data_IF_377702522078
#
_entry.id   IF_377702522078
#
_cell.length_a   1.000
_cell.length_b   1.000
_cell.length_c   1.000
_cell.angle_alpha   90.00
_cell.angle_beta   90.00
_cell.angle_gamma   90.00
#
_symmetry.space_group_name_H-M   'P 1'
#
loop_
_entity.id
_entity.type
_entity.pdbx_description
1 polymer ?
#
# COMPACT_ATOMS: atom_id res chain seq x y z
N UNK A 1 10.23 49.74 6.12
CA UNK A 1 8.73 49.22 5.13
C UNK A 1 8.79 47.78 5.36
N UNK A 2 8.13 47.17 6.14
CA UNK A 2 7.73 45.95 6.43
C UNK A 2 6.96 45.31 5.39
N UNK A 3 6.93 44.67 4.11
CA UNK A 3 6.25 43.74 3.58
C UNK A 3 5.51 42.55 4.28
N UNK A 4 4.78 42.89 5.07
CA UNK A 4 3.61 42.03 6.25
C UNK A 4 2.84 41.58 4.99
N UNK A 5 3.20 40.67 3.79
CA UNK A 5 2.51 39.91 2.96
C UNK A 5 1.78 38.39 3.38
N UNK A 6 0.61 38.85 3.37
CA UNK A 6 -0.70 37.73 3.37
C UNK A 6 -0.12 36.20 3.71
N UNK A 7 0.50 35.92 4.46
CA UNK A 7 1.12 34.59 5.44
C UNK A 7 0.39 34.61 6.75
N UNK A 8 -0.77 35.37 6.81
CA UNK A 8 -1.13 35.53 8.51
C UNK A 8 -2.43 34.45 8.95
N UNK A 9 -2.95 33.64 7.51
CA UNK A 9 -3.93 32.78 7.81
C UNK A 9 -3.72 31.37 8.37
N UNK A 10 -2.62 30.44 8.30
CA UNK A 10 -2.35 29.00 8.43
C UNK A 10 -1.67 28.48 9.32
N UNK A 11 -0.65 29.19 9.93
CA UNK A 11 -0.13 28.43 10.81
C UNK A 11 1.31 27.69 10.54
N UNK A 12 1.36 27.95 9.33
CA UNK A 12 2.83 27.20 8.39
C UNK A 12 3.62 27.71 9.12
N UNK A 13 5.02 26.73 9.08
CA UNK A 13 6.54 26.98 9.18
C UNK A 13 6.75 27.39 7.59
N UNK A 14 8.12 28.23 7.38
CA UNK A 14 8.81 28.21 5.60
C UNK A 14 8.43 26.96 5.09
N UNK A 15 9.25 25.83 5.57
CA UNK A 15 9.41 24.26 5.16
C UNK A 15 8.23 23.78 5.11
N UNK A 16 7.02 23.79 5.70
CA UNK A 16 5.85 23.74 5.74
C UNK A 16 4.96 23.89 4.35
N UNK A 17 5.20 25.64 4.41
CA UNK A 17 4.70 25.94 3.22
C UNK A 17 5.35 25.39 1.81
N UNK A 18 6.65 25.42 1.87
CA UNK A 18 7.31 24.89 0.53
C UNK A 18 6.60 23.35 0.50
N UNK A 19 6.21 22.81 1.35
CA UNK A 19 6.21 21.47 1.01
C UNK A 19 4.61 21.23 0.23
N UNK A 20 3.93 22.14 1.26
CA UNK A 20 2.13 22.61 0.37
C UNK A 20 2.37 22.98 -1.44
N UNK A 21 3.02 23.50 -1.28
CA UNK A 21 3.12 24.09 -2.86
C UNK A 21 3.97 22.92 -3.79
N UNK A 22 4.74 22.37 -3.03
CA UNK A 22 5.66 21.56 -4.21
C UNK A 22 4.37 20.22 -3.92
N UNK A 23 3.53 19.71 -3.25
CA UNK A 23 2.74 18.83 -3.09
C UNK A 23 1.47 19.29 -4.30
N UNK A 24 1.07 20.39 -4.07
CA UNK A 24 -0.05 21.29 -5.04
C UNK A 24 0.69 21.30 -6.34
N UNK A 25 1.55 21.17 -6.68
CA UNK A 25 2.37 21.20 -8.37
C UNK A 25 2.02 19.70 -8.86
N UNK A 26 2.53 18.90 -7.62
CA UNK A 26 2.53 17.14 -8.15
C UNK A 26 1.25 16.50 -8.12
N UNK A 27 0.42 17.10 -7.75
CA UNK A 27 -0.86 16.37 -7.37
C UNK A 27 -1.96 17.04 -8.08
N UNK A 28 -1.70 18.48 -8.44
CA UNK A 28 -2.35 19.23 -9.33
C UNK A 28 -3.49 19.57 -8.17
N UNK A 29 -3.64 19.67 -6.65
CA UNK A 29 -4.99 20.47 -6.08
C UNK A 29 -4.53 21.99 -5.64
N UNK A 30 -5.86 22.35 -6.20
CA UNK A 30 -5.89 24.10 -6.24
C UNK A 30 -5.78 23.69 -4.51
N UNK A 31 -6.31 23.36 -3.83
CA UNK A 31 -7.12 24.06 -2.01
C UNK A 31 -5.82 23.35 -1.33
N UNK A 32 -5.33 24.79 -0.49
CA UNK A 32 -3.85 24.65 0.07
C UNK A 32 -4.44 24.19 1.36
N UNK A 33 -5.71 23.69 1.85
CA UNK A 33 -6.33 23.67 3.42
C UNK A 33 -5.93 21.63 3.13
N UNK A 34 -6.44 21.14 1.42
CA UNK A 34 -6.98 20.01 1.86
C UNK A 34 -5.53 19.51 1.36
N UNK A 35 -4.36 19.88 1.08
CA UNK A 35 -2.81 20.06 0.47
C UNK A 35 -2.69 19.96 2.34
N UNK A 36 -2.93 21.04 2.92
CA UNK A 36 -2.41 21.06 4.21
C UNK A 36 -2.57 19.24 5.00
N UNK A 37 -3.75 19.24 4.89
CA UNK A 37 -4.60 18.24 5.93
C UNK A 37 -3.66 17.19 5.55
N UNK A 38 -3.80 16.66 4.30
CA UNK A 38 -3.12 15.79 3.60
C UNK A 38 -1.49 15.07 4.09
N UNK A 39 -1.03 16.06 3.88
CA UNK A 39 0.55 16.45 4.60
C UNK A 39 0.68 16.04 5.91
N UNK A 40 -0.40 17.03 6.96
CA UNK A 40 -0.28 16.69 8.01
C UNK A 40 -0.29 15.35 8.79
N UNK A 41 -1.82 14.90 7.54
CA UNK A 41 -1.72 13.38 8.28
C UNK A 41 -0.65 12.35 8.03
N UNK A 42 0.29 12.61 7.03
CA UNK A 42 1.53 11.90 6.39
C UNK A 42 2.78 12.44 7.17
N UNK A 43 2.57 13.04 8.58
CA UNK A 43 3.90 13.64 9.05
C UNK A 43 4.68 14.33 8.24
N UNK A 44 4.15 15.54 7.62
CA UNK A 44 5.20 16.32 6.63
C UNK A 44 6.03 15.33 5.36
N UNK A 45 5.56 13.94 5.51
CA UNK A 45 6.63 13.58 4.27
C UNK A 45 6.19 13.80 2.93
N UNK A 46 6.52 14.36 1.79
CA UNK A 46 5.84 14.68 0.60
C UNK A 46 6.29 13.57 -0.08
N UNK A 47 7.05 12.35 -0.20
CA UNK A 47 7.31 11.60 -1.14
C UNK A 47 5.90 10.57 -1.06
N UNK A 48 5.32 10.11 0.67
CA UNK A 48 4.27 9.41 0.62
C UNK A 48 3.32 10.12 1.03
N UNK A 49 3.34 10.62 1.08
CA UNK A 49 1.85 11.76 0.33
C UNK A 49 1.71 11.91 -1.14
N UNK A 50 2.60 12.24 -1.71
CA UNK A 50 2.17 12.37 -3.16
C UNK A 50 1.96 10.85 -3.86
N UNK A 51 2.68 10.21 -3.48
CA UNK A 51 2.45 8.57 -3.47
C UNK A 51 1.10 7.69 -3.48
N UNK A 52 0.48 8.44 -2.48
CA UNK A 52 -0.51 8.39 -2.01
C UNK A 52 -1.77 8.63 -2.83
N UNK A 53 -1.86 9.69 -3.02
CA UNK A 53 -2.58 10.98 -3.88
C UNK A 53 -2.82 10.65 -5.31
N UNK A 54 -1.56 9.93 -5.55
CA UNK A 54 -1.79 9.37 -7.05
C UNK A 54 -2.28 8.48 -7.32
N UNK A 55 -1.92 7.32 -6.18
CA UNK A 55 -2.44 6.20 -6.17
C UNK A 55 -4.07 5.97 -5.81
N UNK A 56 -4.66 6.95 -5.41
CA UNK A 56 -5.94 7.30 -5.14
C UNK A 56 -6.47 8.05 -6.87
N UNK A 57 -6.00 8.74 -7.44
CA UNK A 57 -6.35 8.89 -9.02
C UNK A 57 -6.16 8.19 -9.34
N UNK A 58 -5.23 7.22 -9.30
CA UNK A 58 -5.09 5.72 -10.66
C UNK A 58 -6.40 5.08 -9.98
N UNK A 59 -6.79 5.01 -8.97
CA UNK A 59 -7.72 4.00 -8.45
C UNK A 59 -7.54 3.07 -7.89
N UNK A 60 -5.94 3.10 -7.22
CA UNK A 60 -5.12 1.52 -6.80
C UNK A 60 -5.81 2.05 -4.64
N UNK A 61 -5.81 0.94 -4.15
CA UNK A 61 -6.51 1.27 -2.67
C UNK A 61 -4.89 1.35 -1.90
N UNK A 62 -5.29 2.48 -1.09
CA UNK A 62 -4.49 2.77 -0.36
C UNK A 62 -3.41 1.57 0.62
N UNK A 63 -2.15 1.24 0.12
CA UNK A 63 -1.58 0.31 1.29
C UNK A 63 -1.30 1.03 2.46
N UNK A 64 -2.06 2.41 2.70
CA UNK A 64 -1.73 2.94 4.48
C UNK A 64 -3.16 2.87 4.85
N UNK A 65 -4.32 3.25 4.08
CA UNK A 65 -5.42 2.82 4.59
C UNK A 65 -5.32 1.36 5.59
N UNK A 66 -4.98 1.83 7.03
CA UNK A 66 -5.31 0.80 7.80
C UNK A 66 -6.80 0.59 8.17
N UNK A 67 -7.60 -0.45 7.27
CA UNK A 67 -9.34 -0.37 7.27
C UNK A 67 -9.84 -0.68 8.82
N UNK A 68 -9.69 0.25 9.36
CA UNK A 68 -10.46 0.49 10.63
C UNK A 68 -11.88 0.54 10.57
N UNK A 69 -12.04 1.41 9.56
CA UNK A 69 -13.46 1.35 9.38
C UNK A 69 -14.23 0.30 8.50
N UNK A 70 -15.01 0.14 8.84
CA UNK A 70 -15.93 -0.91 7.81
C UNK A 70 -16.60 -0.30 6.59
N UNK A 71 -16.47 -1.11 5.41
CA UNK A 71 -16.70 -1.02 4.30
C UNK A 71 -18.70 -0.17 4.51
N UNK A 72 -18.63 0.68 4.21
CA UNK A 72 -20.03 1.33 3.97
C UNK A 72 -20.76 0.14 3.54
N UNK A 73 -21.84 0.09 4.00
CA UNK A 73 -23.21 -1.02 3.09
C UNK A 73 -24.04 -0.11 2.73
N UNK A 74 -23.96 -0.43 1.46
CA UNK A 74 -25.04 0.87 1.09
C UNK A 74 -26.47 0.19 0.37
N UNK A 75 -27.19 0.20 1.46
CA UNK A 75 -28.87 -0.10 1.27
C UNK A 75 -29.48 0.45 -0.26
N UNK A 76 -29.00 -0.04 -1.51
CA UNK A 76 -29.52 0.03 -2.67
C UNK A 76 -31.41 -0.09 -2.78
N UNK A 77 -32.37 0.55 -2.42
CA UNK A 77 -33.28 0.20 -2.26
C UNK A 77 -34.42 -0.47 -3.40
N UNK A 78 -33.76 0.15 -4.48
CA UNK A 78 -34.05 -0.80 -5.98
C UNK A 78 -34.23 -1.43 -6.13
N UNK A 79 -33.52 -1.98 -5.80
CA UNK A 79 -32.55 -3.21 -6.60
C UNK A 79 -32.64 -4.54 -5.46
N UNK A 80 -33.25 -4.27 -4.24
CA UNK A 80 -33.88 -5.19 -3.61
C UNK A 80 -34.70 -5.99 -2.85
N UNK A 81 -34.70 -7.34 -2.98
CA UNK A 81 -35.73 -8.22 -2.16
C UNK A 81 -36.00 -7.95 -1.02
N UNK A 82 -36.97 -7.95 -0.94
CA UNK A 82 -37.97 -7.41 0.42
C UNK A 82 -39.09 -8.54 0.67
N UNK A 83 -38.65 -9.33 1.27
CA UNK A 83 -39.57 -10.59 2.34
C UNK A 83 -39.92 -9.99 3.21
N UNK A 84 -41.33 -10.44 3.30
CA UNK A 84 -42.12 -10.04 4.67
C UNK A 84 -43.38 -11.22 5.24
N UNK A 85 -43.01 -11.49 6.16
CA UNK A 85 -44.00 -12.88 6.42
C UNK A 85 -44.76 -11.66 7.76
N UNK A 86 -46.37 -11.55 7.75
CA UNK A 86 -46.30 -10.78 9.21
C UNK A 86 -46.43 -11.92 10.42
N UNK A 87 -46.53 -11.39 11.60
CA UNK A 87 -46.43 -12.73 12.71
C UNK A 87 -47.84 -13.67 12.80
N UNK A 88 -47.31 -14.58 13.41
CA UNK A 88 -48.49 -15.67 13.52
C UNK A 88 -49.03 -15.56 14.69
N UNK A 89 -48.94 -14.70 15.74
CA UNK A 89 -49.85 -14.01 16.57
C UNK A 89 -51.42 -13.55 16.18
N UNK A 90 -51.29 -13.72 15.52
CA UNK A 90 -52.39 -12.97 14.65
C UNK A 90 -52.88 -11.57 14.89
N UNK A 91 -51.91 -10.84 14.88
CA UNK A 91 -51.87 -9.29 14.83
C UNK A 91 -52.32 -8.65 13.87
N UNK A 92 -52.18 -9.26 12.83
CA UNK A 92 -52.17 -8.45 11.51
C UNK A 92 -53.42 -8.40 10.96
N UNK A 93 -54.63 -9.05 11.16
CA UNK A 93 -56.09 -9.68 10.51
C UNK A 93 -57.44 -9.23 11.97
N UNK A 94 -57.87 -8.35 11.11
CA UNK A 94 -58.84 -7.71 11.78
C UNK A 94 -59.35 -6.72 12.74
N UNK A 95 -60.37 -6.28 13.16
CA UNK A 95 -60.97 -4.91 13.92
C UNK A 95 -60.67 -5.77 15.18
N UNK A 96 -60.22 -6.54 15.79
CA UNK A 96 -59.46 -7.00 17.45
C UNK A 96 -58.72 -6.62 17.34
N UNK A 97 -57.63 -7.20 16.03
CA UNK A 97 -55.94 -6.90 15.97
C UNK A 97 -56.09 -5.40 16.16
N UNK A 98 -56.64 -4.38 15.50
CA UNK A 98 -56.52 -2.93 15.08
C UNK A 98 -56.61 -2.78 16.63
N UNK A 99 -57.84 -3.17 17.34
CA UNK A 99 -57.91 -2.69 18.78
C UNK A 99 -56.88 -3.19 19.73
N UNK A 100 -56.33 -4.19 19.78
CA UNK A 100 -54.79 -4.79 20.46
C UNK A 100 -53.85 -4.23 19.37
N UNK A 101 -53.73 -4.20 18.61
CA UNK A 101 -52.50 -2.90 18.23
C UNK A 101 -52.21 -1.70 18.79
N UNK A 102 -53.63 -1.19 19.06
CA UNK A 102 -54.03 0.25 19.11
C UNK A 102 -53.86 0.60 20.28
N UNK A 103 -54.21 -0.50 21.41
CA UNK A 103 -53.90 -0.76 22.44
C UNK A 103 -52.67 -0.97 23.10
N UNK A 104 -52.25 -1.97 22.82
CA UNK A 104 -50.54 -2.65 23.13
C UNK A 104 -49.68 -1.64 22.28
N UNK A 105 -49.85 -0.57 21.09
CA UNK A 105 -49.11 0.69 20.64
C UNK A 105 -48.89 2.05 21.88
N UNK A 106 -50.39 2.13 22.27
CA UNK A 106 -50.17 2.98 23.25
C UNK A 106 -49.41 2.30 24.35
N UNK A 107 -49.79 1.06 25.31
CA UNK A 107 -49.49 0.47 26.27
C UNK A 107 -47.96 0.91 26.28
N UNK A 108 -47.33 0.05 25.22
CA UNK A 108 -45.51 0.25 24.93
C UNK A 108 -45.32 1.33 24.07
N UNK A 109 -45.90 2.45 23.89
CA UNK A 109 -45.18 3.65 23.70
C UNK A 109 -45.40 4.67 24.82
N UNK A 110 -46.13 4.01 25.96
CA UNK A 110 -45.67 5.16 26.86
C UNK A 110 -45.14 3.79 28.21
N UNK A 111 -44.89 2.77 28.15
CA UNK A 111 -44.30 2.04 29.05
C UNK A 111 -42.57 2.56 28.24
N UNK A 112 -42.40 2.33 27.02
CA UNK A 112 -41.45 2.51 26.60
C UNK A 112 -40.90 3.73 26.49
N UNK A 113 -41.58 5.14 26.60
CA UNK A 113 -41.27 5.91 27.00
C UNK A 113 -40.88 6.41 28.44
N UNK A 114 -41.36 6.03 28.97
CA UNK A 114 -41.39 6.14 30.91
C UNK A 114 -39.90 5.68 31.01
N UNK A 115 -39.88 4.33 30.10
CA UNK A 115 -38.33 3.66 30.35
C UNK A 115 -37.32 4.49 29.81
N UNK A 116 -37.31 4.66 28.31
CA UNK A 116 -36.13 5.89 27.86
C UNK A 116 -36.23 6.67 28.92
N UNK A 117 -37.11 7.67 29.36
CA UNK A 117 -37.43 8.60 29.90
C UNK A 117 -36.21 8.24 31.50
N UNK A 118 -36.61 7.19 31.95
CA UNK A 118 -35.69 6.20 33.32
C UNK A 118 -34.44 5.70 32.45
N UNK A 119 -34.06 5.36 31.54
CA UNK A 119 -32.55 4.79 30.80
C UNK A 119 -32.16 6.03 30.97
N UNK A 120 -32.65 6.93 30.24
CA UNK A 120 -31.73 8.81 29.97
C UNK A 120 -31.71 9.31 31.18
N UNK A 121 -32.66 9.25 32.60
CA UNK A 121 -32.38 9.76 33.45
C UNK A 121 -31.34 9.17 34.93
N UNK A 122 -31.03 7.62 34.44
CA UNK A 122 -30.25 6.98 34.65
C UNK A 122 -28.65 7.13 34.07
N UNK A 123 -28.39 7.11 32.63
CA UNK A 123 -27.26 7.97 32.09
C UNK A 123 -26.88 9.13 32.31
N UNK A 124 -27.97 10.25 32.62
CA UNK A 124 -27.46 11.54 32.93
C UNK A 124 -26.83 11.44 34.30
N UNK A 125 -27.46 10.43 34.87
CA UNK A 125 -26.89 10.53 36.51
C UNK A 125 -26.17 9.61 36.45
N UNK A 126 -25.32 8.95 35.91
CA UNK A 126 -24.22 8.46 35.53
C UNK A 126 -24.28 6.80 36.05
N UNK A 127 -25.56 6.54 36.21
CA UNK A 127 -25.83 5.08 37.24
C UNK A 127 -26.17 3.89 36.22
N UNK A 128 -26.27 4.38 34.63
CA UNK A 128 -25.93 2.96 34.34
C UNK A 128 -24.50 2.73 33.69
N UNK A 129 -23.37 2.46 34.44
CA UNK A 129 -22.26 1.61 33.71
C UNK A 129 -22.49 0.45 32.91
N UNK A 130 -22.67 0.59 31.57
CA UNK A 130 -22.47 -0.53 30.72
C UNK A 130 -21.40 -0.67 30.94
N UNK A 131 -20.58 -1.75 30.84
CA UNK A 131 -19.17 -2.25 31.27
C UNK A 131 -18.95 -2.32 29.71
N UNK A 132 -18.22 -1.47 28.56
CA UNK A 132 -17.65 -1.73 27.33
C UNK A 132 -16.87 -3.31 26.55
N UNK A 133 -18.26 -3.79 26.68
CA UNK A 133 -17.81 -5.55 26.91
C UNK A 133 -17.19 -5.53 25.08
N UNK A 134 -16.63 -6.46 25.03
CA UNK A 134 -15.72 -6.55 23.94
C UNK A 134 -16.03 -7.18 22.59
N UNK A 135 -16.33 -6.05 21.59
CA UNK A 135 -17.78 -6.93 20.50
C UNK A 135 -17.60 -8.19 20.14
N UNK A 136 -16.60 -9.11 19.75
CA UNK A 136 -16.10 -10.45 19.72
C UNK A 136 -17.03 -11.00 20.92
N UNK A 137 -16.46 -10.82 22.16
CA UNK A 137 -17.08 -11.60 23.19
C UNK A 137 -18.52 -11.48 22.99
N UNK A 138 -19.51 -10.52 22.73
CA UNK A 138 -20.21 -10.42 23.03
C UNK A 138 -21.18 -11.33 21.63
N UNK A 139 -20.41 -11.29 20.26
CA UNK A 139 -21.29 -12.69 19.39
C UNK A 139 -20.76 -13.91 19.79
N UNK A 140 -19.90 -14.17 20.44
CA UNK A 140 -19.39 -15.54 21.25
C UNK A 140 -20.04 -16.18 22.14
N UNK A 141 -20.53 -14.70 23.09
CA UNK A 141 -21.81 -15.34 24.30
C UNK A 141 -23.47 -15.35 23.72
N UNK A 142 -23.43 -14.70 22.86
CA UNK A 142 -24.64 -15.41 21.62
C UNK A 142 -24.47 -16.35 21.24
N UNK A 143 -23.76 -16.49 20.57
CA UNK A 143 -23.64 -17.84 19.93
C UNK A 143 -23.76 -18.84 21.02
N UNK A 144 -23.00 -19.10 21.99
CA UNK A 144 -23.26 -20.32 22.95
C UNK A 144 -24.50 -20.36 23.67
N UNK A 145 -25.46 -19.30 23.85
CA UNK A 145 -26.65 -19.20 24.19
C UNK A 145 -27.63 -19.63 23.39
N UNK A 146 -27.34 -19.53 22.31
CA UNK A 146 -28.19 -19.90 20.94
C UNK A 146 -27.66 -21.29 20.94
N UNK A 147 -26.53 -21.87 21.02
CA UNK A 147 -26.54 -23.72 20.91
C UNK A 147 -27.17 -24.00 22.31
N UNK A 148 -27.05 -23.54 23.37
CA UNK A 148 -27.66 -24.07 24.85
C UNK A 148 -29.23 -24.10 24.62
N UNK A 149 -30.21 -22.85 23.99
CA UNK A 149 -31.47 -22.87 23.96
C UNK A 149 -32.00 -23.81 22.80
N UNK A 150 -31.74 -23.74 21.75
CA UNK A 150 -31.63 -24.67 20.42
C UNK A 150 -31.10 -26.07 20.34
N UNK A 151 -30.14 -25.71 19.43
CA UNK A 151 -29.04 -26.91 19.50
C UNK A 151 -28.14 -26.32 18.63
N UNK A 152 -27.31 -27.69 18.65
CA UNK A 152 -26.14 -27.24 17.40
C UNK A 152 -25.99 -27.79 16.18
N UNK A 153 -27.39 -27.73 16.06
CA UNK A 153 -27.98 -27.88 14.23
C UNK A 153 -28.25 -26.91 13.60
N UNK A 154 -27.16 -25.73 13.08
CA UNK A 154 -27.54 -24.57 12.70
C UNK A 154 -26.05 -24.59 11.41
N UNK A 155 -26.25 -23.76 10.76
CA UNK A 155 -25.27 -22.71 10.25
C UNK A 155 -23.55 -22.78 10.83
N UNK A 156 -22.88 -22.81 10.41
CA UNK A 156 -21.78 -22.24 11.03
C UNK A 156 -21.70 -20.53 11.36
N UNK A 157 -21.32 -20.37 12.40
CA UNK A 157 -22.01 -18.93 12.81
C UNK A 157 -20.41 -18.72 12.31
N UNK A 158 -19.74 -17.43 11.84
CA UNK A 158 -18.80 -16.74 11.60
C UNK A 158 -18.12 -15.96 13.19
N UNK A 159 -17.28 -16.59 13.91
CA UNK A 159 -16.42 -15.58 15.35
C UNK A 159 -15.92 -14.36 15.20
N UNK A 160 -16.80 -13.47 14.97
CA UNK A 160 -15.94 -11.98 14.62
C UNK A 160 -16.93 -11.34 15.28
N UNK A 161 -16.56 -9.95 14.84
CA UNK A 161 -17.31 -8.91 14.78
C UNK A 161 -18.06 -8.33 13.36
N UNK A 162 -19.14 -7.90 13.36
CA UNK A 162 -20.23 -7.12 12.14
C UNK A 162 -18.75 -6.85 11.14
N UNK A 163 -17.77 -6.15 11.95
CA UNK A 163 -17.04 -5.11 10.70
C UNK A 163 -15.63 -6.39 10.10
N UNK A 164 -15.40 -7.20 10.81
CA UNK A 164 -14.37 -8.31 10.73
C UNK A 164 -14.94 -9.10 9.65
N UNK A 165 -16.12 -9.87 9.54
CA UNK A 165 -17.06 -10.74 8.62
C UNK A 165 -17.30 -9.66 7.51
N UNK A 166 -17.65 -8.61 7.31
CA UNK A 166 -17.45 -7.92 6.17
C UNK A 166 -16.55 -7.35 5.20
N UNK A 167 -15.44 -7.11 6.40
CA UNK A 167 -13.96 -7.28 5.27
C UNK A 167 -13.79 -8.81 4.51
N UNK A 168 -13.46 -10.01 5.32
CA UNK A 168 -13.53 -10.96 4.83
C UNK A 168 -14.52 -11.46 3.72
N UNK A 169 -15.69 -11.38 4.00
CA UNK A 169 -16.84 -11.29 2.50
C UNK A 169 -16.25 -10.61 1.63
N UNK A 170 -15.71 -9.41 1.37
CA UNK A 170 -15.33 -8.40 0.75
C UNK A 170 -14.26 -9.23 0.22
N UNK A 171 -13.27 -9.75 1.07
CA UNK A 171 -11.70 -10.23 0.68
C UNK A 171 -11.87 -11.37 -0.08
N UNK A 172 -13.26 -12.15 0.52
CA UNK A 172 -13.41 -13.74 -0.13
C UNK A 172 -13.77 -13.55 -1.29
N UNK A 173 -14.46 -12.63 -1.51
CA UNK A 173 -15.76 -12.45 -2.68
C UNK A 173 -16.82 -13.86 -2.52
N UNK A 174 -17.21 -13.48 -1.12
CA UNK A 174 -18.55 -14.61 -1.03
C UNK A 174 -19.48 -13.75 -0.29
N UNK A 175 -20.71 -14.12 -0.51
CA UNK A 175 -21.81 -13.61 0.31
C UNK A 175 -22.08 -13.53 1.53
N UNK A 176 -21.97 -12.84 2.24
CA UNK A 176 -22.85 -12.64 3.16
C UNK A 176 -23.98 -12.49 3.92
N UNK A 177 -24.45 -13.61 5.08
CA UNK A 177 -25.69 -13.68 5.65
C UNK A 177 -25.77 -13.23 7.10
N UNK A 178 -26.39 -12.49 7.38
CA UNK A 178 -26.51 -11.55 8.82
C UNK A 178 -28.12 -12.16 9.29
N UNK A 179 -27.90 -12.49 10.22
CA UNK A 179 -28.75 -12.75 10.80
C UNK A 179 -29.15 -11.96 12.47
N UNK A 180 -29.95 -11.43 13.18
CA UNK A 180 -30.54 -11.07 13.74
C UNK A 180 -31.31 -11.75 14.40
N UNK A 181 -31.28 -11.61 15.81
CA UNK A 181 -31.79 -12.78 17.07
C UNK A 181 -32.91 -11.65 18.29
N UNK A 182 -33.93 -11.72 17.77
CA UNK A 182 -35.04 -11.27 19.17
C UNK A 182 -35.29 -12.03 19.81
N UNK A 183 -35.09 -12.48 21.75
CA UNK A 183 -35.40 -13.37 22.27
C UNK A 183 -36.83 -13.13 22.83
N UNK A 184 -37.78 -11.53 22.11
CA UNK A 184 -39.20 -11.31 22.70
C UNK A 184 -39.89 -11.87 21.45
N UNK A 185 -39.42 -11.77 20.25
CA UNK A 185 -39.78 -12.41 18.95
C UNK A 185 -41.00 -13.56 18.81
N UNK A 186 -42.34 -13.77 18.63
CA UNK A 186 -42.60 -15.18 18.88
C UNK A 186 -42.27 -16.21 17.66
N UNK A 187 -42.11 -15.70 16.92
CA UNK A 187 -41.71 -16.28 15.23
C UNK A 187 -40.30 -16.90 15.49
N UNK A 188 -39.39 -16.44 16.32
CA UNK A 188 -37.74 -16.44 15.99
C UNK A 188 -37.24 -17.90 16.47
N UNK A 189 -38.42 -18.33 17.60
CA UNK A 189 -37.77 -19.78 18.11
C UNK A 189 -38.65 -21.23 17.58
N UNK A 190 -39.26 -20.77 16.34
CA UNK A 190 -39.48 -22.06 15.75
C UNK A 190 -38.94 -21.44 14.19
N UNK A 191 -38.49 -20.42 14.16
CA UNK A 191 -37.82 -20.56 12.79
C UNK A 191 -36.15 -20.58 12.82
N UNK A 192 -35.70 -20.86 14.70
CA UNK A 192 -34.54 -21.28 14.54
C UNK A 192 -34.49 -22.90 14.65
N UNK A 193 -35.53 -23.28 15.47
CA UNK A 193 -35.96 -24.77 15.64
C UNK A 193 -36.28 -25.23 14.02
N UNK A 194 -36.81 -25.24 13.17
CA UNK A 194 -37.67 -25.42 12.27
C UNK A 194 -36.64 -25.21 11.44
N UNK A 195 -36.41 -23.75 10.64
CA UNK A 195 -36.03 -23.58 9.57
C UNK A 195 -34.43 -23.46 9.36
N UNK A 196 -33.95 -22.88 10.96
CA UNK A 196 -32.17 -22.63 10.93
C UNK A 196 -31.72 -24.34 10.71
N UNK A 197 -32.25 -25.22 11.70
CA UNK A 197 -31.99 -26.72 12.60
C UNK A 197 -32.08 -27.32 10.75
N UNK A 198 -32.45 -26.89 9.41
CA UNK A 198 -32.80 -27.83 8.96
C UNK A 198 -31.48 -28.20 7.73
N UNK A 199 -31.51 -29.50 7.87
CA UNK A 199 -29.83 -30.10 6.76
C UNK A 199 -29.77 -29.45 5.86
N UNK A 200 -30.43 -29.24 4.74
CA UNK A 200 -30.40 -28.83 3.66
C UNK A 200 -30.08 -27.04 3.91
N UNK A 201 -30.81 -26.78 4.54
CA UNK A 201 -30.47 -25.10 5.20
C UNK A 201 -28.50 -24.95 5.26
N UNK A 202 -28.52 -25.88 5.99
CA UNK A 202 -27.25 -25.78 6.86
C UNK A 202 -26.36 -26.14 5.62
N UNK A 203 -26.30 -27.28 4.88
CA UNK A 203 -25.05 -27.19 4.40
C UNK A 203 -25.36 -25.95 2.70
N UNK A 204 -26.37 -25.50 2.26
CA UNK A 204 -26.46 -24.69 1.56
C UNK A 204 -25.82 -23.31 2.00
N UNK A 205 -26.30 -22.90 3.02
CA UNK A 205 -25.80 -21.82 3.60
C UNK A 205 -24.11 -21.60 4.07
N UNK A 206 -23.71 -22.67 4.54
CA UNK A 206 -21.98 -23.26 4.89
C UNK A 206 -21.17 -22.97 3.46
N UNK A 207 -22.08 -23.65 2.41
CA UNK A 207 -21.25 -23.64 1.31
C UNK A 207 -21.01 -22.44 0.47
N UNK A 208 -22.59 -21.51 0.25
CA UNK A 208 -22.57 -20.25 -0.69
C UNK A 208 -21.99 -19.32 0.42
N UNK A 209 -22.41 -18.73 1.77
CA UNK A 209 -22.24 -17.83 3.02
C UNK A 209 -21.16 -17.84 3.60
N UNK A 210 -21.02 -16.54 4.18
CA UNK A 210 -20.42 -16.64 5.44
C UNK A 210 -21.93 -16.57 6.37
N UNK A 211 -21.70 -17.00 7.48
CA UNK A 211 -23.27 -16.79 8.35
C UNK A 211 -22.67 -16.04 9.77
N UNK A 212 -23.39 -15.00 9.74
CA UNK A 212 -23.31 -14.23 11.39
C UNK A 212 -24.13 -14.00 11.88
N UNK A 213 -24.27 -14.11 12.73
CA UNK A 213 -25.47 -13.83 13.67
C UNK A 213 -25.16 -12.87 14.94
N UNK A 214 -25.87 -12.27 15.78
CA UNK A 214 -26.24 -11.60 16.72
C UNK A 214 -27.49 -11.10 17.43
N UNK A 215 -26.99 -11.16 18.69
CA UNK A 215 -28.44 -10.79 19.35
C UNK A 215 -28.89 -8.95 19.34
N UNK A 216 -30.04 -8.70 19.17
CA UNK A 216 -30.31 -7.25 19.03
C UNK A 216 -30.02 -6.46 20.12
N UNK A 217 -30.15 -7.28 21.82
CA UNK A 217 -29.46 -6.70 22.71
C UNK A 217 -28.32 -6.39 23.03
N UNK A 218 -27.44 -7.03 22.41
CA UNK A 218 -26.08 -6.84 22.37
C UNK A 218 -25.89 -5.12 21.88
N UNK A 219 -24.65 -4.83 22.04
CA UNK A 219 -24.02 -3.04 21.44
C UNK A 219 -23.71 -3.79 19.69
N UNK A 220 -22.70 -4.80 19.63
CA UNK A 220 -22.66 -5.03 18.54
C UNK A 220 -23.75 -5.40 17.41
N UNK A 221 -25.29 -5.66 17.98
CA UNK A 221 -26.39 -5.94 17.39
C UNK A 221 -26.78 -5.19 16.86
N UNK A 222 -26.82 -3.94 17.97
CA UNK A 222 -27.75 -2.34 17.46
C UNK A 222 -26.90 -1.34 16.53
N UNK A 223 -25.43 -1.90 16.38
CA UNK A 223 -24.83 -1.47 15.22
C UNK A 223 -25.31 -2.03 13.90
N UNK A 224 -25.31 -3.21 13.90
CA UNK A 224 -25.96 -3.90 12.94
C UNK A 224 -27.30 -4.11 12.40
N UNK A 225 -27.96 -3.50 13.71
CA UNK A 225 -29.15 -2.89 12.64
C UNK A 225 -29.40 -1.83 12.41
N UNK A 226 -28.77 -0.99 12.82
CA UNK A 226 -28.91 1.07 11.88
C UNK A 226 -27.64 0.54 11.05
N UNK A 227 -27.14 -0.34 10.53
CA UNK A 227 -26.32 -0.87 9.56
C UNK A 227 -27.26 -1.56 8.34
N UNK A 228 -27.98 -2.30 8.73
CA UNK A 228 -28.94 -3.22 7.81
C UNK A 228 -30.39 -2.66 7.55
N UNK A 229 -31.12 -1.66 8.41
CA UNK A 229 -31.87 -1.14 8.84
C UNK A 229 -33.04 -1.72 8.80
N UNK A 230 -33.01 -3.11 9.75
CA UNK A 230 -33.79 -4.45 9.95
C UNK A 230 -35.39 -3.64 11.33
N UNK A 231 -36.35 -3.97 10.98
CA UNK A 231 -37.42 -3.75 11.73
C UNK A 231 -38.34 -4.94 12.19
N UNK A 232 -38.12 -6.13 11.89
CA UNK A 232 -39.07 -7.15 11.95
C UNK A 232 -38.64 -7.87 12.46
N UNK A 233 -38.89 -9.29 13.60
CA UNK A 233 -37.72 -9.96 13.54
C UNK A 233 -38.31 -11.52 13.49
N UNK A 234 -37.69 -12.95 13.34
CA UNK A 234 -36.53 -12.79 13.14
C UNK A 234 -36.03 -12.05 11.80
N UNK A 235 -34.65 -11.81 11.38
CA UNK A 235 -34.01 -11.17 10.24
C UNK A 235 -33.30 -11.67 9.99
N UNK A 236 -33.08 -11.94 8.61
CA UNK A 236 -32.26 -11.89 7.61
C UNK A 236 -32.05 -11.31 6.26
N UNK A 237 -30.47 -10.61 6.61
CA UNK A 237 -29.83 -9.92 5.47
C UNK A 237 -28.89 -10.50 4.35
N UNK A 238 -29.06 -10.32 3.36
CA UNK A 238 -27.64 -11.33 2.48
C UNK A 238 -26.92 -9.76 1.33
N UNK A 239 -26.16 -9.74 2.04
CA UNK A 239 -24.61 -8.77 1.50
C UNK A 239 -23.79 -9.20 0.56
N UNK A 240 -23.75 -8.52 -0.69
CA UNK A 240 -22.70 -9.21 -1.74
C UNK A 240 -21.68 -8.09 -2.23
N UNK A 241 -20.77 -8.14 -2.40
CA UNK A 241 -19.83 -7.35 -3.22
C UNK A 241 -20.33 -6.93 -5.14
N UNK A 242 -21.18 -5.45 -4.62
CA UNK A 242 -21.38 -4.70 -5.64
C UNK A 242 -20.81 -3.78 -6.17
N UNK A 243 -19.92 -3.27 -7.42
CA UNK A 243 -19.22 -2.30 -7.96
C UNK A 243 -18.67 -1.86 -7.19
N UNK A 244 -17.86 -2.69 -6.43
CA UNK A 244 -16.58 -2.36 -5.40
C UNK A 244 -17.08 -1.73 -3.84
N UNK A 245 -18.46 -2.04 -3.49
CA UNK A 245 -19.14 -2.13 -2.28
C UNK A 245 -19.74 -2.92 -1.50
N UNK A 246 -19.89 -3.29 -0.48
CA UNK A 246 -20.91 -3.78 0.02
C UNK A 246 -22.24 -3.73 0.06
N UNK A 247 -23.36 -4.21 -0.75
CA UNK A 247 -24.78 -3.88 -0.97
C UNK A 247 -25.63 -4.90 -0.16
N UNK A 248 -26.52 -4.72 0.14
CA UNK A 248 -27.36 -5.83 0.80
C UNK A 248 -28.25 -5.72 -0.39
N UNK A 249 -28.63 -7.06 -1.02
CA UNK A 249 -29.41 -7.48 -2.33
C UNK A 249 -30.45 -7.99 -1.73
N UNK A 250 -30.88 -8.80 -0.02
CA UNK A 250 -32.01 -9.74 0.16
C UNK A 250 -32.17 -8.74 1.76
N UNK A 251 -33.38 -8.62 1.76
CA UNK A 251 -34.10 -8.77 3.35
C UNK A 251 -35.14 -9.66 3.52
N UNK A 252 -34.88 -10.83 4.91
CA UNK A 252 -36.17 -11.33 4.73
C UNK A 252 -36.36 -11.29 6.30
N UNK A 253 -37.49 -10.63 6.54
CA UNK A 253 -38.38 -10.17 7.91
C UNK A 253 -39.70 -10.93 8.18
N UNK A 254 -39.30 -12.06 8.99
CA UNK A 254 -40.26 -12.48 9.84
C UNK A 254 -39.93 -14.46 9.42
N UNK A 255 -41.27 -15.45 9.98
CA UNK A 255 -40.82 -16.43 10.29
C UNK A 255 -41.07 -17.17 8.68
N UNK A 256 -40.09 -17.68 7.64
CA UNK A 256 -40.19 -18.40 6.41
C UNK A 256 -39.82 -20.04 6.87
N UNK A 257 -40.74 -20.70 6.02
CA UNK A 257 -40.10 -22.32 6.04
C UNK A 257 -38.98 -22.69 5.62
N UNK A 258 -38.19 -23.76 5.89
CA UNK A 258 -37.07 -24.17 5.22
C UNK A 258 -37.14 -23.93 3.48
N UNK A 259 -38.09 -24.39 3.00
CA UNK A 259 -37.80 -24.50 1.73
C UNK A 259 -38.40 -23.45 0.96
N UNK A 260 -39.34 -22.33 1.30
CA UNK A 260 -39.03 -21.03 1.17
C UNK A 260 -37.82 -19.77 0.95
N UNK A 261 -37.41 -20.66 2.24
CA UNK A 261 -35.88 -19.88 2.49
C UNK A 261 -35.10 -20.41 1.76
N UNK A 262 -34.84 -21.69 1.47
CA UNK A 262 -33.99 -22.14 0.06
C UNK A 262 -34.31 -21.80 -1.32
N UNK A 263 -35.24 -21.73 -1.41
CA UNK A 263 -35.74 -21.06 -2.49
C UNK A 263 -35.39 -19.59 -2.91
N UNK A 264 -35.71 -18.50 -1.60
CA UNK A 264 -35.22 -17.18 -1.74
C UNK A 264 -33.70 -16.81 -1.81
N UNK A 265 -32.89 -17.46 -1.02
CA UNK A 265 -31.37 -17.86 -0.93
C UNK A 265 -30.93 -18.26 -2.34
N UNK A 266 -31.24 -18.90 -2.96
CA UNK A 266 -31.01 -19.52 -4.59
C UNK A 266 -31.27 -18.38 -5.40
N UNK A 267 -32.45 -18.08 -5.32
CA UNK A 267 -32.57 -16.97 -6.12
C UNK A 267 -31.64 -15.77 -6.42
N UNK A 268 -31.48 -15.35 -5.19
CA UNK A 268 -31.04 -14.71 -4.95
C UNK A 268 -29.46 -14.75 -5.29
N UNK A 269 -28.92 -16.01 -5.04
CA UNK A 269 -27.35 -16.32 -5.46
C UNK A 269 -27.33 -16.15 -6.82
N UNK A 270 -28.38 -16.75 -7.76
CA UNK A 270 -28.30 -17.00 -9.11
C UNK A 270 -28.36 -15.80 -9.73
N UNK A 271 -28.68 -14.82 -9.14
CA UNK A 271 -28.84 -13.55 -9.83
C UNK A 271 -27.62 -12.55 -9.41
N UNK A 272 -26.75 -12.44 -8.45
CA UNK A 272 -25.67 -11.89 -7.74
C UNK A 272 -24.63 -12.67 -7.96
N UNK A 273 -24.70 -13.38 -8.70
CA UNK A 273 -23.11 -14.71 -8.43
C UNK A 273 -21.96 -13.73 -9.67
N UNK A 274 -22.93 -13.19 -10.70
CA UNK A 274 -22.39 -12.60 -11.60
C UNK A 274 -21.44 -11.98 -11.18
N UNK A 275 -21.92 -11.05 -10.20
CA UNK A 275 -21.02 -9.80 -9.54
C UNK A 275 -19.54 -10.67 -8.70
N UNK A 276 -20.17 -11.44 -8.53
CA UNK A 276 -18.77 -12.08 -7.57
C UNK A 276 -17.72 -12.49 -8.59
N UNK A 277 -18.09 -12.98 -9.82
CA UNK A 277 -17.36 -14.21 -11.12
C UNK A 277 -16.84 -12.47 -11.99
N UNK A 278 -17.22 -11.60 -12.37
CA UNK A 278 -16.49 -9.94 -12.25
C UNK A 278 -15.75 -9.85 -11.55
N UNK A 279 -15.95 -9.94 -10.50
CA UNK A 279 -15.35 -8.89 -9.24
C UNK A 279 -13.96 -10.10 -9.17
N UNK A 280 -14.12 -11.54 -9.47
CA UNK A 280 -12.78 -11.70 -9.73
C UNK A 280 -12.17 -11.79 -10.86
N UNK A 281 -12.51 -11.74 -11.78
CA UNK A 281 -12.09 -11.37 -13.40
C UNK A 281 -10.80 -10.04 -12.85
N UNK A 282 -11.75 -9.01 -12.48
CA UNK A 282 -11.15 -7.68 -12.60
C UNK A 282 -10.05 -7.65 -11.50
N UNK A 283 -9.98 -8.74 -10.43
CA UNK A 283 -9.09 -8.69 -9.31
C UNK A 283 -7.76 -9.72 -10.32
N UNK A 284 -8.69 -10.85 -10.92
CA UNK A 284 -7.20 -11.61 -11.40
C UNK A 284 -6.52 -10.45 -12.33
N UNK A 285 -6.97 -9.92 -13.21
CA UNK A 285 -6.26 -8.67 -14.11
C UNK A 285 -5.88 -8.11 -13.34
N UNK A 286 -6.14 -7.35 -12.47
CA UNK A 286 -5.07 -6.71 -11.96
C UNK A 286 -4.02 -6.71 -11.26
N UNK A 287 -3.73 -8.02 -10.77
CA UNK A 287 -2.73 -9.17 -10.47
C UNK A 287 -2.12 -9.38 -11.26
N UNK A 288 -2.46 -9.68 -12.31
CA UNK A 288 -1.69 -10.21 -13.77
C UNK A 288 -0.71 -8.89 -14.33
N UNK A 289 -1.51 -8.03 -14.66
CA UNK A 289 -0.78 -6.39 -14.37
C UNK A 289 0.14 -5.84 -13.51
N UNK A 290 -0.11 -6.08 -12.46
CA UNK A 290 0.68 -5.74 -11.07
C UNK A 290 2.16 -6.42 -11.33
N UNK A 291 2.00 -7.98 -11.76
CA UNK A 291 2.96 -9.12 -12.05
C UNK A 291 3.92 -8.60 -13.09
N UNK A 292 3.35 -8.19 -14.19
CA UNK A 292 3.73 -7.85 -15.49
C UNK A 292 4.74 -6.65 -15.46
N UNK A 293 4.06 -5.77 -14.62
CA UNK A 293 4.95 -4.73 -14.51
C UNK A 293 6.00 -4.55 -13.71
N UNK A 294 6.01 -5.71 -12.62
CA UNK A 294 7.05 -5.76 -11.73
C UNK A 294 8.06 -6.85 -12.64
N UNK A 295 7.89 -7.02 -13.40
CA UNK A 295 8.67 -8.12 -14.17
C UNK A 295 9.19 -7.34 -15.34
N UNK A 296 8.69 -6.23 -15.85
CA UNK A 296 9.18 -5.38 -16.73
C UNK A 296 10.51 -4.36 -15.65
N UNK A 297 9.73 -3.52 -14.75
CA UNK A 297 11.36 -3.03 -13.95
C UNK A 297 11.74 -3.59 -13.74
N UNK A 298 12.10 -5.11 -13.24
CA UNK A 298 13.06 -6.05 -13.28
C UNK A 298 14.06 -5.99 -14.12
N UNK A 299 13.37 -6.25 -15.23
CA UNK A 299 14.71 -6.56 -16.25
C UNK A 299 15.06 -5.26 -17.31
N UNK A 300 14.12 -3.83 -16.91
CA UNK A 300 14.63 -2.83 -17.24
C UNK A 300 16.21 -2.21 -16.38
N UNK A 301 15.42 -2.65 -14.75
CA UNK A 301 16.64 -2.47 -13.75
C UNK A 301 17.85 -2.98 -14.13
N UNK A 302 17.62 -4.62 -15.21
CA UNK A 302 19.36 -5.57 -15.05
C UNK A 302 19.76 -4.34 -16.44
N UNK A 303 18.78 -4.29 -17.47
CA UNK A 303 19.56 -3.65 -18.99
C UNK A 303 20.17 -2.46 -18.14
N UNK A 304 19.63 -1.76 -17.29
CA UNK A 304 20.61 -0.57 -16.77
C UNK A 304 21.63 -0.40 -16.06
N UNK A 305 21.69 -1.73 -15.24
CA UNK A 305 22.85 -1.88 -14.85
C UNK A 305 24.02 -2.52 -16.35
N UNK A 306 23.70 -3.29 -16.63
CA UNK A 306 24.78 -3.85 -17.97
C UNK A 306 24.94 -2.69 -18.51
N UNK A 307 24.27 -2.01 -19.14
CA UNK A 307 24.95 -0.31 -19.82
C UNK A 307 25.50 0.53 -18.86
N UNK A 308 25.36 0.71 -17.84
CA UNK A 308 26.21 1.25 -16.82
C UNK A 308 27.44 0.80 -16.59
N UNK A 309 28.05 -0.62 -15.91
CA UNK A 309 28.79 -1.57 -16.21
C UNK A 309 29.41 -1.35 -17.57
N UNK A 310 29.08 -1.39 -18.65
CA UNK A 310 29.71 -1.33 -20.12
C UNK A 310 29.98 -0.60 -20.40
N UNK A 311 29.40 1.32 -19.58
CA UNK A 311 29.86 2.36 -19.74
C UNK A 311 31.61 2.52 -18.96
N UNK A 312 31.26 1.85 -17.74
CA UNK A 312 32.47 2.41 -16.93
C UNK A 312 33.31 1.25 -17.28
N UNK A 313 33.32 0.02 -18.25
CA UNK A 313 34.29 -0.58 -18.82
C UNK A 313 34.65 0.07 -19.89
N UNK A 314 33.97 0.86 -20.95
CA UNK A 314 34.65 1.71 -21.90
C UNK A 314 35.29 2.61 -21.44
N UNK A 315 35.06 3.58 -20.39
CA UNK A 315 35.91 4.33 -20.07
C UNK A 315 37.09 4.00 -19.47
N UNK A 316 37.19 3.39 -18.04
CA UNK A 316 38.26 2.34 -17.68
C UNK A 316 39.02 2.27 -19.06
N UNK A 317 38.79 1.46 -20.14
CA UNK A 317 39.60 1.51 -21.46
C UNK A 317 40.18 2.14 -21.85
N UNK A 318 39.31 3.75 -22.02
CA UNK A 318 39.97 4.86 -22.69
C UNK A 318 40.88 5.71 -21.55
N UNK A 319 40.53 5.47 -20.23
CA UNK A 319 41.96 5.53 -19.35
C UNK A 319 43.22 5.31 -19.70
N UNK A 320 43.23 3.65 -19.28
CA UNK A 320 44.53 3.07 -19.51
C UNK A 320 44.72 3.00 -21.38
N UNK A 321 44.46 3.54 -22.26
CA UNK A 321 44.84 4.17 -23.72
C UNK A 321 45.34 5.02 -23.15
N UNK A 322 44.78 6.32 -22.43
CA UNK A 322 45.37 7.82 -22.62
C UNK A 322 46.94 7.49 -21.81
N UNK A 323 46.68 6.31 -20.42
CA UNK A 323 47.89 6.68 -19.45
C UNK A 323 48.99 6.13 -20.39
N UNK A 324 48.52 4.47 -21.14
CA UNK A 324 50.02 4.54 -22.19
C UNK A 324 50.23 5.11 -23.24
N UNK A 325 49.60 5.96 -23.69
CA UNK A 325 50.04 7.01 -24.75
C UNK A 325 50.92 8.26 -24.14
N UNK A 326 50.41 8.47 -23.09
CA UNK A 326 51.03 9.66 -22.29
C UNK A 326 52.21 8.58 -21.89
N UNK A 327 52.79 7.59 -21.35
CA UNK A 327 54.00 7.37 -21.23
C UNK A 327 55.08 6.54 -22.00
N UNK A 328 54.21 6.42 -23.50
CA UNK A 328 54.90 6.22 -24.36
C UNK A 328 55.62 7.85 -24.75
N UNK A 329 54.61 8.69 -24.75
CA UNK A 329 55.03 10.20 -25.23
C UNK A 329 56.23 10.53 -24.59
N UNK A 330 56.02 10.40 -23.07
CA UNK A 330 57.00 10.55 -22.02
C UNK A 330 58.07 9.80 -22.28
N UNK A 331 58.16 8.78 -22.49
CA UNK A 331 59.38 8.24 -22.87
C UNK A 331 60.47 8.32 -24.29
N UNK A 332 59.66 8.80 -25.13
CA UNK A 332 59.85 8.97 -26.12
C UNK A 332 60.62 10.41 -26.04
N UNK A 333 60.08 11.49 -25.57
CA UNK A 333 60.39 12.77 -25.43
C UNK A 333 62.26 12.68 -24.46
N UNK A 334 61.87 11.98 -23.17
CA UNK A 334 63.05 11.61 -22.48
C UNK A 334 64.15 11.14 -23.80
N UNK A 335 64.06 10.13 -24.78
CA UNK A 335 64.75 9.89 -25.24
C UNK A 335 65.29 10.94 -26.77
N UNK A 336 64.45 11.68 -26.45
CA UNK A 336 65.11 12.80 -27.71
C UNK A 336 66.23 14.13 -26.87
N UNK A 337 65.58 14.18 -25.62
CA UNK A 337 66.10 14.63 -24.52
C UNK A 337 67.55 14.10 -24.58
N UNK A 338 67.62 12.79 -24.10
CA UNK A 338 68.90 12.00 -24.13
C UNK A 338 69.74 12.58 -25.59
N UNK A 339 68.94 12.23 -26.14
CA UNK A 339 69.66 12.11 -27.81
C UNK A 339 70.48 13.65 -27.71
N UNK A 340 69.74 14.57 -27.34
CA UNK A 340 70.28 15.74 -27.88
C UNK A 340 71.21 16.73 -26.85
N UNK A 341 71.44 16.09 -25.65
CA UNK A 341 72.19 16.41 -24.80
C UNK A 341 73.91 15.62 -24.71
N UNK A 342 73.66 14.11 -25.65
CA UNK A 342 74.83 13.41 -25.83
C UNK A 342 75.67 14.31 -27.13
N UNK A 343 74.59 15.17 -28.03
CA UNK A 343 75.16 15.91 -28.80
C UNK A 343 75.91 17.02 -28.46
N UNK A 344 74.66 17.60 -27.54
CA UNK A 344 75.69 19.13 -27.14
C UNK A 344 76.74 18.43 -26.16
N UNK A 345 77.16 17.51 -25.61
CA UNK A 345 78.54 17.16 -25.03
C UNK A 345 79.44 16.76 -25.94
N UNK A 346 79.13 16.47 -27.08
CA UNK A 346 80.07 15.92 -28.50
C UNK A 346 80.27 17.38 -28.84
N UNK A 347 79.65 18.11 -28.60
CA UNK A 347 80.11 19.28 -29.68
C UNK A 347 81.03 20.32 -28.57
N UNK A 348 80.46 20.48 -27.29
CA UNK A 348 81.39 21.32 -26.29
C UNK A 348 82.63 20.85 -26.42
N UNK A 349 82.52 19.17 -26.28
CA UNK A 349 83.82 18.75 -26.15
C UNK A 349 84.76 18.74 -27.33
N UNK A 350 85.04 19.62 -28.58
CA UNK A 350 85.52 19.78 -29.39
C UNK A 350 85.78 20.84 -29.40
N UNK A 351 84.90 22.44 -28.65
CA UNK A 351 85.68 23.31 -28.67
C UNK A 351 86.51 23.43 -26.80
N UNK A 352 86.83 22.52 -26.56
CA UNK A 352 87.29 22.45 -25.20
C UNK A 352 88.95 22.20 -25.56
N UNK A 353 89.12 21.68 -27.04
CA UNK A 353 90.37 20.78 -27.29
C UNK A 353 91.37 22.04 -28.30
N UNK A 354 92.41 22.68 -27.88
CA UNK A 354 92.95 23.77 -28.44
C UNK A 354 93.61 23.02 -29.14
N UNK A 355 93.81 24.30 -30.51
CA UNK A 355 94.52 23.96 -31.65
C UNK A 355 96.10 23.13 -31.67
N UNK A 356 96.48 22.24 -32.51
CA UNK A 356 97.61 21.87 -32.33
C UNK A 356 98.88 22.59 -32.91
N UNK A 357 99.88 22.14 -31.52
CA UNK A 357 100.72 23.47 -32.01
C UNK A 357 101.69 22.76 -33.35
N UNK A 358 102.75 24.13 -34.23
CA UNK A 358 103.37 23.77 -35.15
C UNK A 358 104.40 22.46 -34.48
N UNK A 359 105.53 21.92 -35.35
CA UNK A 359 106.02 20.69 -35.22
C UNK A 359 107.69 21.55 -34.47
N UNK A 360 107.83 22.60 -34.72
CA UNK A 360 109.02 23.32 -34.09
C UNK A 360 108.88 24.51 -33.10
N UNK A 361 107.78 24.32 -32.06
CA UNK A 361 107.53 24.86 -31.31
C UNK A 361 108.24 24.13 -29.90
N UNK A 362 108.99 24.77 -29.09
CA UNK A 362 109.61 24.35 -28.39
C UNK A 362 109.16 23.47 -26.68
N UNK A 363 107.80 23.83 -26.79
CA UNK A 363 106.91 23.84 -25.28
C UNK A 363 106.00 22.58 -26.07
N UNK A 364 106.08 21.92 -26.88
CA UNK A 364 104.88 20.79 -27.71
C UNK A 364 105.51 19.46 -26.70
N UNK A 365 104.54 18.78 -26.43
CA UNK A 365 104.06 17.18 -26.39
C UNK A 365 103.39 16.86 -26.98
N UNK A 366 103.40 15.30 -27.16
CA UNK A 366 102.90 14.42 -27.93
C UNK A 366 102.49 13.35 -26.80
N UNK A 367 100.72 13.36 -27.43
CA UNK A 367 99.69 12.48 -26.07
C UNK A 367 99.14 11.60 -27.24
N UNK A 368 99.66 10.38 -27.19
CA UNK A 368 98.47 9.28 -28.03
C UNK A 368 97.74 8.42 -27.08
N UNK A 369 96.29 8.47 -27.56
CA UNK A 369 95.34 8.08 -27.18
C UNK A 369 95.16 6.48 -28.22
N UNK A 370 95.30 5.60 -27.61
CA UNK A 370 95.16 4.01 -27.86
C UNK A 370 93.42 3.41 -27.66
N UNK A 371 92.45 3.88 -28.55
CA UNK A 371 91.32 3.19 -28.30
C UNK A 371 90.71 2.07 -28.46
N UNK A 372 89.75 1.53 -27.49
CA UNK A 372 89.61 0.41 -27.69
C UNK A 372 89.43 -0.53 -29.05
N UNK A 373 89.21 -0.12 -30.57
CA UNK A 373 88.97 -0.12 -31.62
C UNK A 373 90.64 -0.47 -32.10
N UNK A 374 91.28 -0.29 -31.91
CA UNK A 374 92.91 -0.40 -31.96
C UNK A 374 93.49 0.70 -33.14
N UNK A 375 92.72 1.22 -33.03
CA UNK A 375 93.17 2.76 -33.90
C UNK A 375 93.89 3.37 -32.82
N UNK A 376 94.89 4.46 -33.10
CA UNK A 376 95.80 5.22 -32.08
C UNK A 376 95.61 6.33 -32.76
N UNK A 377 95.12 7.39 -32.09
CA UNK A 377 94.90 8.88 -31.95
C UNK A 377 95.93 9.73 -31.59
N UNK A 378 96.71 9.97 -32.10
CA UNK A 378 98.05 10.93 -31.90
C UNK A 378 97.80 12.57 -32.21
N UNK A 379 97.74 13.44 -30.85
CA UNK A 379 97.72 15.08 -31.42
C UNK A 379 99.03 15.74 -29.99
N UNK A 380 99.25 16.81 -30.84
CA UNK A 380 100.08 17.61 -29.68
C UNK A 380 99.76 18.70 -29.10
N UNK A 381 99.97 18.80 -28.06
CA UNK A 381 99.77 19.84 -26.78
C UNK A 381 101.26 20.71 -26.02
N UNK A 382 100.82 21.79 -25.79
CA UNK A 382 101.43 22.86 -25.10
C UNK A 382 101.83 22.28 -23.95
N UNK A 383 102.88 22.12 -22.87
CA UNK A 383 103.05 21.78 -21.50
C UNK A 383 102.13 22.87 -20.48
N UNK A 384 101.85 23.74 -20.91
CA UNK A 384 100.86 25.21 -20.90
C UNK A 384 99.13 24.43 -20.41
N UNK A 385 98.79 23.82 -21.11
CA UNK A 385 97.66 22.87 -21.31
C UNK A 385 97.10 22.52 -20.25
N UNK A 386 95.53 22.75 -19.34
CA UNK A 386 95.31 22.25 -18.06
C UNK A 386 94.91 20.60 -19.01
N UNK A 387 95.29 19.23 -17.98
CA UNK A 387 94.71 17.90 -18.04
C UNK A 387 93.56 17.90 -18.38
N UNK A 388 92.57 18.66 -17.74
CA UNK A 388 90.76 18.51 -17.83
C UNK A 388 90.75 18.97 -19.73
N UNK A 389 91.51 18.87 -20.51
CA UNK A 389 91.56 19.60 -21.86
C UNK A 389 92.12 18.71 -23.09
N UNK A 390 93.38 17.49 -22.09
CA UNK A 390 93.60 16.73 -22.67
C UNK A 390 93.13 15.18 -22.70
#
# INVERSE_FOLDING_TARGET
MDYIGENGGLGLTTDQTEKVLQFQDLTGIEDITICRDVLQRHQWNLEVAVQEQLNIKEGRPSVYASESRPPAVVSDHLGQHIYYTPPTDGSGSGIKGLVKTVFSFMWNMCYNTLITILQLSRRLLGIEFRPRTDPVQEVMEFIAAYEEKYSQQHPVFYQGTFSQVLNDAKRELRFLLVYLHSTNATDTDAFCRDTLANPDIIRYVNQHFLFWGCSINSDEGQRTINAVKASHYPFLAVLVLKENRMTIVARMEGYADPGLLAQRLRSVVSEYEVNLVSARADRFEASVNRSLRSQQDEAFMESLRADQEKERRREEQRRQQEEEIRRLEEERRAEEVRRESIAQEKVNSVYKVPEEPPASHPDAVHVVFKLPCGTRLERRFLKSHSLEVL
#
